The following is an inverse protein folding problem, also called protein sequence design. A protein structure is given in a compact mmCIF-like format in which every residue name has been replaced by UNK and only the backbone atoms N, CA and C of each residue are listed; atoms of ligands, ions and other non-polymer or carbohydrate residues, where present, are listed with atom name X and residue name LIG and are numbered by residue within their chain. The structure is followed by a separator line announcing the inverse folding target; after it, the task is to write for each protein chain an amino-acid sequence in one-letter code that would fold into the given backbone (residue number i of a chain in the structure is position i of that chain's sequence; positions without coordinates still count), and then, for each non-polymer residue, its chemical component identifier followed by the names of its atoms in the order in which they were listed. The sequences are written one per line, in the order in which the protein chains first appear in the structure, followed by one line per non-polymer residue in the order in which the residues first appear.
data_IF_664751109580
#
_entry.id   IF_664751109580
#
_cell.length_a   1.000
_cell.length_b   1.000
_cell.length_c   1.000
_cell.angle_alpha   90.00
_cell.angle_beta   90.00
_cell.angle_gamma   90.00
#
_symmetry.space_group_name_H-M   'P 1'
#
loop_
_entity.id
_entity.type
_entity.pdbx_description
1 polymer ?
#
# COMPACT_ATOMS: atom_id res chain seq x y z
N UNK A 1 -8.02 -2.77 18.10
CA UNK A 1 -7.43 -3.74 16.88
C UNK A 1 -6.02 -3.31 16.52
N UNK A 2 -5.25 -3.56 16.13
CA UNK A 2 -4.19 -3.59 15.36
C UNK A 2 -4.36 -3.41 13.86
N UNK A 3 -3.31 -3.10 12.95
CA UNK A 3 -3.10 -3.13 11.82
C UNK A 3 -3.28 -4.81 11.11
N UNK A 4 -2.77 -5.51 11.95
CA UNK A 4 -2.95 -7.17 10.97
C UNK A 4 -4.23 -7.25 11.62
N UNK A 5 -4.41 -7.65 12.67
CA UNK A 5 -6.06 -7.75 12.93
C UNK A 5 -7.04 -7.25 12.09
N UNK A 6 -6.62 -6.38 11.85
CA UNK A 6 -7.93 -5.34 11.06
C UNK A 6 -7.82 -6.22 9.44
N UNK A 7 -6.89 -6.57 8.91
CA UNK A 7 -6.32 -7.42 7.81
C UNK A 7 -6.92 -8.81 7.93
N UNK A 8 -6.50 -9.39 8.95
CA UNK A 8 -7.01 -10.60 8.93
C UNK A 8 -8.42 -10.82 8.93
N UNK A 9 -9.51 -9.77 9.78
CA UNK A 9 -10.86 -9.76 9.54
C UNK A 9 -11.50 -9.12 8.24
N UNK A 10 -10.64 -8.33 7.64
CA UNK A 10 -11.07 -8.05 6.15
C UNK A 10 -10.52 -9.49 5.13
N UNK A 11 -9.77 -9.98 4.64
CA UNK A 11 -9.49 -11.06 4.66
C UNK A 11 -10.61 -12.03 4.71
N UNK A 12 -10.59 -12.48 5.97
CA UNK A 12 -11.80 -13.53 6.22
C UNK A 12 -12.91 -13.15 5.78
N UNK A 13 -13.18 -11.99 5.72
CA UNK A 13 -15.11 -11.49 5.48
C UNK A 13 -15.16 -11.53 3.70
N UNK A 14 -14.01 -11.14 3.27
CA UNK A 14 -14.01 -10.83 1.79
C UNK A 14 -13.99 -12.25 1.10
N UNK A 15 -12.91 -13.45 2.19
CA UNK A 15 -12.91 -14.93 1.58
C UNK A 15 -14.26 -15.43 1.90
N UNK A 16 -14.79 -15.65 2.81
CA UNK A 16 -16.28 -15.61 3.00
C UNK A 16 -17.07 -15.62 1.87
N UNK A 17 -17.04 -14.36 1.61
CA UNK A 17 -18.30 -13.91 0.76
C UNK A 17 -17.52 -14.38 -1.25
N UNK A 18 -16.59 -14.33 -1.27
CA UNK A 18 -16.19 -14.98 -2.52
C UNK A 18 -16.48 -16.38 -2.49
N UNK A 19 -16.27 -17.31 -1.48
CA UNK A 19 -16.56 -18.78 -1.41
C UNK A 19 -18.14 -18.95 -1.79
N UNK A 20 -18.91 -17.52 -0.93
CA UNK A 20 -19.98 -18.26 -0.91
C UNK A 20 -21.05 -17.81 -1.83
N UNK A 21 -20.34 -16.71 -2.86
CA UNK A 21 -20.92 -16.35 -4.71
C UNK A 21 -19.94 -17.06 -5.67
N UNK A 22 -19.16 -17.90 -5.46
CA UNK A 22 -17.74 -18.24 -6.40
C UNK A 22 -17.39 -16.75 -7.29
N UNK A 23 -16.57 -15.95 -6.80
CA UNK A 23 -16.41 -14.81 -7.08
C UNK A 23 -14.81 -14.76 -6.79
N UNK A 24 -13.87 -14.54 -8.00
CA UNK A 24 -12.85 -14.35 -7.84
C UNK A 24 -11.87 -13.51 -7.19
N UNK A 25 -11.17 -13.31 -6.48
CA UNK A 25 -10.49 -12.15 -5.22
C UNK A 25 -9.62 -11.58 -5.94
N UNK A 26 -9.17 -10.58 -5.72
CA UNK A 26 -7.91 -9.65 -6.17
C UNK A 26 -7.02 -9.45 -5.24
N UNK A 27 -6.10 -10.00 -4.59
CA UNK A 27 -5.52 -9.96 -3.35
C UNK A 27 -5.05 -8.63 -3.04
N UNK A 28 -5.05 -7.69 -3.34
CA UNK A 28 -4.17 -6.25 -3.22
C UNK A 28 -4.41 -6.13 -1.58
N UNK A 29 -5.20 -6.49 -0.54
CA UNK A 29 -4.87 -6.46 0.81
C UNK A 29 -3.80 -7.17 1.40
N UNK A 30 -2.98 -8.40 0.52
CA UNK A 30 -2.58 -9.57 0.76
C UNK A 30 -1.25 -8.69 0.75
N UNK A 31 -0.98 -8.31 -0.63
CA UNK A 31 -0.44 -7.77 -1.34
C UNK A 31 0.72 -6.51 -0.30
N UNK A 32 -0.24 -5.46 0.09
CA UNK A 32 0.06 -4.92 1.31
C UNK A 32 0.55 -4.84 1.90
N UNK A 33 -0.27 -6.69 3.04
CA UNK A 33 0.33 -7.09 3.80
C UNK A 33 2.01 -7.73 3.75
N UNK A 34 2.44 -8.14 2.61
CA UNK A 34 3.31 -8.56 2.62
C UNK A 34 4.72 -7.72 2.07
N UNK A 35 4.28 -6.04 1.76
CA UNK A 35 4.95 -5.51 0.93
C UNK A 35 5.43 -4.30 2.86
N UNK A 36 4.44 -4.32 4.11
CA UNK A 36 4.74 -4.11 5.21
C UNK A 36 5.44 -4.89 5.93
N UNK A 37 5.51 -6.21 5.81
CA UNK A 37 6.49 -7.14 6.51
C UNK A 37 7.66 -7.08 5.80
N UNK A 38 7.85 -7.26 4.54
CA UNK A 38 9.41 -7.06 4.00
C UNK A 38 10.05 -6.13 3.75
N UNK A 39 9.27 -4.89 3.58
CA UNK A 39 10.16 -3.44 3.76
C UNK A 39 10.74 -3.25 5.08
N UNK A 40 12.19 -2.84 5.18
CA UNK A 40 12.73 -2.79 5.83
C UNK A 40 12.77 -1.78 7.42
N UNK A 41 12.08 -0.72 6.78
CA UNK A 41 11.75 0.82 7.46
C UNK A 41 10.46 0.20 7.52
N UNK A 42 9.86 0.16 9.15
CA UNK A 42 8.48 -0.24 9.46
C UNK A 42 7.57 1.39 9.85
N UNK A 43 7.02 1.40 9.38
CA UNK A 43 5.73 2.65 9.55
C UNK A 43 6.33 2.97 10.93
N UNK A 44 5.92 4.12 11.22
CA UNK A 44 6.44 4.69 12.54
C UNK A 44 5.01 6.08 12.85
N UNK A 45 4.15 5.75 13.68
CA UNK A 45 3.14 6.70 14.00
C UNK A 45 3.96 8.12 14.46
N UNK A 46 3.47 9.13 14.19
CA UNK A 46 4.26 10.39 14.56
C UNK A 46 3.59 11.05 15.24
N UNK A 47 3.70 11.57 15.96
CA UNK A 47 3.24 12.42 17.43
C UNK A 47 2.85 13.68 17.02
N UNK A 48 1.64 13.90 17.48
CA UNK A 48 0.81 15.75 17.04
C UNK A 48 2.05 16.89 17.80
N UNK A 49 2.44 16.10 19.21
CA UNK A 49 3.97 17.53 19.32
C UNK A 49 5.11 17.62 18.23
N UNK A 50 5.20 16.40 17.40
CA UNK A 50 6.43 15.95 16.86
C UNK A 50 6.14 16.97 15.34
N UNK A 51 4.39 16.34 14.97
CA UNK A 51 4.25 17.16 13.95
C UNK A 51 3.99 18.52 13.85
N UNK A 52 3.90 19.08 15.15
CA UNK A 52 4.00 20.77 15.30
C UNK A 52 5.15 20.79 15.40
N UNK A 53 6.29 20.69 15.47
CA UNK A 53 7.81 21.04 15.26
C UNK A 53 7.90 21.43 13.62
N UNK A 54 7.37 20.61 12.80
CA UNK A 54 7.57 21.06 11.19
C UNK A 54 7.13 22.35 10.91
N UNK A 55 7.99 22.72 9.53
CA UNK A 55 7.79 24.49 8.99
C UNK A 55 7.75 24.18 7.79
N UNK A 56 6.90 24.70 6.70
CA UNK A 56 6.52 24.71 5.57
C UNK A 56 7.96 24.81 5.07
N UNK A 57 8.27 24.35 4.02
CA UNK A 57 7.79 22.72 3.27
C UNK A 57 7.82 21.72 3.82
N UNK A 58 8.77 21.72 4.60
CA UNK A 58 9.50 20.52 5.35
C UNK A 58 8.03 19.37 5.54
N UNK A 59 8.39 18.12 5.43
CA UNK A 59 7.54 16.81 6.30
C UNK A 59 7.86 15.84 6.55
N UNK A 60 7.22 15.30 8.06
CA UNK A 60 7.88 14.11 8.17
C UNK A 60 8.38 12.96 6.79
N UNK A 61 9.54 12.09 7.16
CA UNK A 61 9.46 11.02 6.34
C UNK A 61 8.31 10.20 6.08
N UNK A 62 8.05 10.13 5.17
CA UNK A 62 7.12 9.35 4.07
C UNK A 62 7.04 7.75 3.98
N UNK A 63 8.57 7.12 4.06
CA UNK A 63 9.18 6.16 4.49
C UNK A 63 8.35 4.82 5.62
N UNK A 64 8.19 3.68 4.57
CA UNK A 64 8.12 2.70 5.55
C UNK A 64 6.44 2.19 5.66
N UNK A 65 5.63 2.50 4.94
CA UNK A 65 4.45 2.27 4.20
C UNK A 65 4.56 2.45 2.41
N UNK A 66 3.36 1.89 2.48
CA UNK A 66 2.84 2.25 1.13
C UNK A 66 1.48 2.59 0.92
N UNK A 67 0.74 2.77 2.22
CA UNK A 67 -0.61 3.40 2.61
C UNK A 67 -0.28 4.59 3.15
N UNK A 68 -1.12 5.43 3.08
CA UNK A 68 -1.04 6.91 3.40
C UNK A 68 0.00 8.09 2.84
N UNK A 69 -0.56 9.40 3.18
CA UNK A 69 0.41 10.46 2.86
C UNK A 69 0.26 11.53 3.87
N UNK A 70 1.31 12.10 4.14
CA UNK A 70 0.94 13.88 4.66
C UNK A 70 1.83 14.64 3.80
N UNK A 71 0.38 15.91 3.98
CA UNK A 71 0.43 16.87 3.13
C UNK A 71 0.13 18.52 3.93
N UNK A 72 0.58 19.13 3.38
CA UNK A 72 0.45 20.31 4.16
C UNK A 72 -1.32 21.20 3.38
N UNK A 73 -2.17 21.69 4.24
CA UNK A 73 -3.17 22.14 4.00
C UNK A 73 -3.55 22.87 4.42
N UNK A 74 -4.72 23.73 4.74
CA UNK A 74 -5.04 24.57 5.62
C UNK A 74 -6.60 24.42 6.32
N UNK A 75 -6.14 24.62 7.50
CA UNK A 75 -7.92 24.09 8.83
C UNK A 75 -8.78 24.71 8.38
N UNK A 76 -10.26 25.10 9.33
CA UNK A 76 -10.85 25.16 9.14
C UNK A 76 -10.74 27.32 9.18
N UNK A 77 -9.72 27.79 9.94
CA UNK A 77 -9.35 29.56 10.34
C UNK A 77 -8.35 29.98 9.41
N UNK A 78 -8.43 28.59 8.18
CA UNK A 78 -7.16 28.76 7.32
C UNK A 78 -5.51 29.18 7.60
N UNK A 79 -5.37 28.59 8.66
CA UNK A 79 -4.57 28.34 9.62
C UNK A 79 -3.38 27.27 8.68
N UNK A 80 -2.19 27.15 8.29
CA UNK A 80 -1.23 26.54 7.89
C UNK A 80 -1.05 25.00 8.84
N UNK A 81 -1.28 23.50 8.09
CA UNK A 81 -1.16 22.31 8.95
C UNK A 81 -0.90 20.92 8.11
N UNK A 82 -0.28 20.30 8.94
CA UNK A 82 0.02 18.96 8.38
C UNK A 82 -0.83 18.34 8.32
N UNK A 83 -2.32 17.44 6.93
CA UNK A 83 -2.82 16.62 7.11
C UNK A 83 -2.25 14.95 6.92
N UNK A 84 -3.22 14.00 7.27
CA UNK A 84 -2.41 12.87 7.39
C UNK A 84 -3.67 11.87 6.67
N UNK A 85 -3.57 11.69 5.77
CA UNK A 85 -4.18 10.43 5.06
C UNK A 85 -3.66 9.25 5.81
N UNK A 86 -4.41 8.25 6.13
CA UNK A 86 -3.78 6.82 6.47
C UNK A 86 -4.64 5.74 6.46
N UNK A 87 -5.17 5.86 4.60
CA UNK A 87 -6.47 4.85 4.51
C UNK A 87 -6.56 4.25 2.70
N UNK A 88 -5.91 5.57 2.34
CA UNK A 88 -5.53 5.62 0.74
C UNK A 88 -4.46 4.84 0.43
N UNK A 89 -3.92 4.50 -0.90
CA UNK A 89 -2.31 4.25 -0.81
C UNK A 89 -1.62 5.29 -1.28
N UNK A 90 -0.36 5.43 -0.92
CA UNK A 90 0.31 6.16 -1.73
C UNK A 90 0.94 5.47 -2.94
N UNK A 91 1.59 6.76 -3.57
CA UNK A 91 2.40 6.19 -5.01
C UNK A 91 2.88 4.82 -5.49
N UNK A 92 3.65 4.37 -4.04
CA UNK A 92 4.19 2.70 -3.85
C UNK A 92 3.20 2.00 -3.63
N UNK A 93 2.50 2.26 -2.93
CA UNK A 93 0.52 1.43 -2.94
C UNK A 93 0.02 1.56 -4.49
N UNK A 94 -0.20 2.40 -5.26
CA UNK A 94 -0.68 2.40 -6.37
C UNK A 94 -0.06 1.92 -7.40
N UNK A 95 1.20 1.87 -7.71
CA UNK A 95 2.14 0.70 -8.17
C UNK A 95 2.19 -0.62 -8.19
N UNK A 96 2.14 -0.92 -6.42
CA UNK A 96 2.16 -2.55 -6.12
C UNK A 96 0.41 -2.82 -6.48
N UNK A 97 -0.62 -2.04 -6.39
CA UNK A 97 -2.07 -2.71 -6.70
C UNK A 97 -2.34 -2.98 -8.49
N UNK A 98 -1.58 -1.74 -8.79
CA UNK A 98 -1.63 -1.65 -10.04
C UNK A 98 -0.85 -3.32 -10.49
N UNK A 99 0.32 -3.43 -10.48
CA UNK A 99 0.86 -4.75 -10.48
C UNK A 99 0.05 -6.13 -10.19
N UNK A 100 -0.56 -6.21 -9.05
CA UNK A 100 -1.48 -7.12 -8.72
C UNK A 100 -2.40 -7.87 -9.81
N UNK A 101 -3.77 -5.87 -10.07
CA UNK A 101 -4.04 -5.85 -11.24
C UNK A 101 -3.68 -6.70 -12.05
N UNK A 102 -3.09 -6.16 -12.79
CA UNK A 102 -2.52 -6.82 -13.94
C UNK A 102 -1.97 -8.16 -14.08
N UNK A 103 -1.37 -8.63 -13.17
CA UNK A 103 -1.20 -9.93 -12.98
C UNK A 103 -2.45 -10.90 -12.90
N UNK A 104 -3.59 -10.72 -11.99
CA UNK A 104 -4.92 -11.12 -12.21
C UNK A 104 -5.80 -11.15 -12.75
N UNK A 105 -5.79 -10.13 -13.56
CA UNK A 105 -6.27 -9.92 -14.95
C UNK A 105 -5.97 -10.50 -16.17
N UNK A 106 -4.80 -10.56 -16.45
CA UNK A 106 -3.89 -11.38 -17.61
C UNK A 106 -3.57 -12.47 -17.55
N UNK A 107 -3.32 -12.89 -15.85
CA UNK A 107 -2.59 -14.27 -15.76
C UNK A 107 -0.80 -14.03 -15.90
N UNK A 108 -0.15 -13.35 -16.11
CA UNK A 108 0.39 -12.69 -16.48
C UNK A 108 1.91 -12.38 -14.69
N UNK A 109 3.01 -12.78 -15.41
CA UNK A 109 4.47 -12.51 -14.09
C UNK A 109 4.20 -10.76 -13.87
N UNK A 110 3.52 -10.44 -12.83
CA UNK A 110 3.67 -8.79 -12.88
C UNK A 110 5.09 -8.74 -12.88
N UNK A 111 6.28 -9.46 -12.02
CA UNK A 111 8.10 -8.87 -12.41
C UNK A 111 8.55 -8.62 -13.35
N UNK A 112 7.29 -9.57 -14.88
CA UNK A 112 7.84 -8.73 -16.18
C UNK A 112 7.65 -7.96 -16.81
N UNK A 113 6.62 -7.15 -16.17
CA UNK A 113 6.31 -5.34 -16.40
C UNK A 113 8.01 -4.19 -16.20
N UNK A 114 7.95 -4.09 -17.49
CA UNK A 114 9.28 -2.96 -17.94
C UNK A 114 8.61 -1.68 -18.18
N UNK A 115 7.66 -1.38 -17.82
CA UNK A 115 7.28 -0.41 -17.60
C UNK A 115 7.81 0.63 -16.13
N UNK A 116 8.44 1.85 -16.58
CA UNK A 116 9.09 2.83 -15.43
C UNK A 116 7.75 3.81 -15.16
N UNK A 117 8.13 3.96 -14.13
CA UNK A 117 7.17 4.76 -13.35
C UNK A 117 8.23 5.87 -12.64
N UNK A 118 7.85 7.46 -13.26
CA UNK A 118 8.65 8.80 -13.29
C UNK A 118 9.04 8.89 -11.78
N UNK A 119 8.54 8.23 -11.14
CA UNK A 119 8.97 8.65 -9.36
C UNK A 119 9.24 7.26 -8.55
N UNK A 120 9.04 6.08 -9.23
CA UNK A 120 9.65 4.63 -8.22
C UNK A 120 10.81 4.68 -9.01
N UNK A 121 11.85 4.03 -8.19
CA UNK A 121 13.03 3.69 -9.32
C UNK A 121 13.10 1.95 -8.82
N UNK A 122 14.09 1.54 -10.38
CA UNK A 122 13.64 0.09 -10.09
C UNK A 122 14.15 -1.00 -9.62
N UNK A 123 14.57 -0.48 -8.30
CA UNK A 123 14.78 -1.60 -7.34
C UNK A 123 13.29 -1.49 -6.65
N UNK A 124 13.14 -0.38 -6.07
CA UNK A 124 11.81 -0.28 -5.38
C UNK A 124 10.78 -0.78 -6.40
N UNK A 125 10.22 -0.59 -7.12
CA UNK A 125 9.52 -0.82 -8.49
C UNK A 125 9.69 -2.55 -8.84
N UNK A 126 10.88 -3.20 -8.69
CA UNK A 126 11.20 -4.56 -8.39
C UNK A 126 10.39 -5.19 -7.31
N UNK A 127 10.82 -4.37 -5.71
CA UNK A 127 10.27 -5.18 -5.16
C UNK A 127 9.03 -5.54 -4.66
N UNK A 128 8.26 -4.39 -5.13
CA UNK A 128 6.84 -4.22 -5.30
C UNK A 128 6.34 -4.86 -6.12
N UNK A 129 6.57 -5.29 -7.30
CA UNK A 129 6.37 -6.37 -8.54
C UNK A 129 6.60 -7.61 -7.58
N UNK A 130 7.52 -8.08 -7.20
CA UNK A 130 7.41 -9.40 -6.11
C UNK A 130 6.87 -9.44 -5.53
N UNK A 131 6.60 -8.53 -4.44
CA UNK A 131 5.33 -8.28 -3.30
C UNK A 131 4.07 -8.72 -4.00
N UNK A 132 3.79 -8.52 -5.19
CA UNK A 132 2.63 -8.40 -6.06
C UNK A 132 2.26 -10.09 -6.51
N UNK A 133 3.88 -10.24 -6.89
CA UNK A 133 3.54 -12.04 -7.89
C UNK A 133 3.43 -13.22 -6.42
N UNK A 134 4.12 -12.29 -5.10
CA UNK A 134 3.63 -13.44 -4.28
C UNK A 134 2.45 -13.46 -3.64
N UNK A 135 1.46 -12.34 -3.27
CA UNK A 135 0.08 -12.26 -3.30
C UNK A 135 -0.90 -12.84 -4.36
N UNK A 136 -0.93 -12.98 -5.95
CA UNK A 136 -0.82 -13.62 -6.66
C UNK A 136 -1.21 -15.25 -6.64
N UNK A 137 -0.04 -15.72 -6.31
CA UNK A 137 0.81 -16.77 -5.95
C UNK A 137 -0.48 -17.51 -4.67
N UNK A 138 -0.07 -17.00 -3.69
CA UNK A 138 -0.92 -17.40 -2.65
C UNK A 138 -2.89 -17.31 -2.87
N UNK A 139 -2.84 -16.56 -3.81
CA UNK A 139 -4.15 -16.49 -4.04
C UNK A 139 -4.48 -17.66 -5.07
N UNK A 140 -3.87 -18.34 -5.51
CA UNK A 140 -3.78 -19.03 -6.86
C UNK A 140 -3.70 -18.82 -7.82
N UNK A 141 -3.83 -17.20 -8.38
CA UNK A 141 -3.87 -16.90 -9.45
C UNK A 141 -2.84 -17.23 -10.74
N UNK A 142 -1.72 -17.09 -10.13
CA UNK A 142 -0.45 -17.20 -10.64
C UNK A 142 0.16 -18.98 -9.95
N UNK A 143 0.81 -19.81 -10.96
CA UNK A 143 1.66 -21.06 -11.13
C UNK A 143 2.73 -20.77 -9.93
#
# INVERSE_FOLDING_TARGET
IDQTEMYNRLDAAYRKLADQYGFQRIPTGTAVQIARAKFPIKFQKISEEELATYRWPDLPSQAGDVVGAMHWGKDENGKRKIGMDNIHLNTRGEYLQAAVWYGAIYGVDPRTVDCKHPVIDDEDAAFLRECAYEALKAEGLLP
#
